data_IF_770628879024
#
_entry.id   IF_770628879024
#
_cell.length_a   1.000
_cell.length_b   1.000
_cell.length_c   1.000
_cell.angle_alpha   90.00
_cell.angle_beta   90.00
_cell.angle_gamma   90.00
#
_symmetry.space_group_name_H-M   'P 1'
#
loop_
_entity.id
_entity.type
_entity.pdbx_description
1 polymer ?
#
# COMPACT_ATOMS: atom_id res chain seq x y z
N UNK A 1 17.15 -10.54 -7.76
CA UNK A 1 18.24 -10.82 -6.31
C UNK A 1 18.57 -12.39 -6.51
N UNK A 2 18.17 -13.34 -7.31
CA UNK A 2 19.13 -14.60 -7.45
C UNK A 2 20.77 -14.04 -7.70
N UNK A 3 20.82 -13.40 -8.93
CA UNK A 3 21.73 -12.94 -10.19
C UNK A 3 22.95 -12.37 -8.73
N UNK A 4 22.56 -11.62 -7.67
CA UNK A 4 22.77 -10.45 -7.33
C UNK A 4 23.63 -11.40 -5.86
N UNK A 5 23.06 -12.60 -5.45
CA UNK A 5 23.57 -13.36 -4.27
C UNK A 5 24.49 -14.26 -4.93
N UNK A 6 24.59 -14.55 -6.01
CA UNK A 6 25.62 -15.21 -6.67
C UNK A 6 26.98 -15.30 -6.58
N UNK A 7 27.50 -16.15 -5.81
CA UNK A 7 28.86 -16.03 -4.88
C UNK A 7 28.57 -15.64 -3.38
N UNK A 8 27.19 -15.49 -2.93
CA UNK A 8 27.00 -14.71 -1.67
C UNK A 8 26.66 -16.08 -0.80
N UNK A 9 27.35 -16.56 0.25
CA UNK A 9 26.41 -17.02 1.42
C UNK A 9 25.04 -16.65 1.93
N UNK A 10 24.00 -17.22 1.29
CA UNK A 10 22.58 -16.65 1.33
C UNK A 10 22.28 -16.90 3.51
N UNK A 11 23.32 -17.75 3.60
CA UNK A 11 23.39 -18.11 5.35
C UNK A 11 23.69 -16.69 5.98
N UNK A 12 24.55 -15.80 5.40
CA UNK A 12 24.70 -14.30 6.00
C UNK A 12 23.33 -13.02 5.46
N UNK A 13 22.82 -13.65 4.25
CA UNK A 13 21.31 -12.44 4.56
C UNK A 13 20.57 -12.56 5.63
N UNK A 14 20.78 -10.93 6.41
CA UNK A 14 20.15 -11.38 7.66
C UNK A 14 18.95 -11.09 7.22
N UNK A 15 18.42 -9.73 6.19
CA UNK A 15 17.30 -9.17 6.52
C UNK A 15 17.21 -8.26 4.39
N UNK A 16 16.14 -8.13 3.68
CA UNK A 16 15.96 -6.97 3.11
C UNK A 16 15.18 -5.87 3.51
N UNK A 17 15.14 -4.68 3.13
CA UNK A 17 14.59 -3.61 2.84
C UNK A 17 14.62 -3.36 1.52
N UNK A 18 13.16 -2.54 1.06
CA UNK A 18 13.53 -1.69 -0.41
C UNK A 18 12.64 -0.38 -0.64
N UNK A 19 12.93 0.35 -0.85
CA UNK A 19 12.19 1.25 -1.31
C UNK A 19 11.29 0.68 -2.32
N UNK A 20 10.05 2.00 -2.57
CA UNK A 20 9.29 1.50 -4.22
C UNK A 20 8.10 2.88 -4.11
N UNK A 21 7.50 2.63 -5.50
CA UNK A 21 6.35 3.93 -5.85
C UNK A 21 5.33 3.95 -4.92
N UNK A 22 5.89 5.12 -4.37
CA UNK A 22 4.37 5.96 -2.78
C UNK A 22 3.25 5.63 -4.10
N UNK A 23 2.02 5.78 -3.00
CA UNK A 23 0.75 6.36 -3.96
C UNK A 23 -0.20 5.44 -4.91
N UNK A 24 0.65 4.22 -5.08
CA UNK A 24 0.25 3.67 -6.27
C UNK A 24 -0.69 2.61 -5.48
N UNK A 25 -2.34 2.30 -6.52
CA UNK A 25 -3.08 1.43 -5.54
C UNK A 25 -3.13 0.25 -6.58
N UNK A 26 -3.14 -0.92 -5.61
CA UNK A 26 -2.71 -2.47 -5.85
C UNK A 26 -4.05 -2.76 -5.07
N UNK A 27 -4.90 -3.19 -6.08
CA UNK A 27 -5.97 -3.88 -5.19
C UNK A 27 -6.31 -5.68 -5.21
N UNK A 28 -6.32 -6.08 -4.59
CA UNK A 28 -6.99 -7.53 -4.17
C UNK A 28 -8.29 -7.93 -3.83
N UNK A 29 -8.73 -9.01 -4.36
CA UNK A 29 -10.13 -9.67 -3.88
C UNK A 29 -9.80 -10.53 -2.88
N UNK A 30 -11.09 -11.19 -2.67
CA UNK A 30 -11.04 -12.09 -1.32
C UNK A 30 -10.50 -13.52 -1.28
N UNK A 31 -9.73 -13.71 -2.74
CA UNK A 31 -8.77 -15.31 -3.10
C UNK A 31 -6.68 -14.50 -3.38
N UNK A 32 -6.98 -13.16 -2.54
CA UNK A 32 -5.51 -12.34 -2.90
C UNK A 32 -5.42 -12.41 -4.60
N UNK A 33 -6.13 -12.62 -5.61
CA UNK A 33 -5.79 -11.95 -6.30
C UNK A 33 -5.91 -10.50 -6.98
N UNK A 34 -4.58 -10.39 -7.78
CA UNK A 34 -5.00 -8.70 -8.76
C UNK A 34 -5.87 -8.65 -8.98
N UNK A 35 -6.81 -7.66 -8.88
CA UNK A 35 -8.60 -7.28 -9.40
C UNK A 35 -7.68 -7.02 -10.70
N UNK A 36 -7.47 -5.78 -10.84
CA UNK A 36 -6.57 -5.21 -11.62
C UNK A 36 -5.12 -4.67 -12.19
N UNK A 37 -4.34 -3.87 -13.73
CA UNK A 37 -3.28 -3.35 -12.94
C UNK A 37 -3.86 -2.21 -12.13
N UNK A 38 -2.06 -2.04 -11.52
CA UNK A 38 -2.02 -0.85 -10.59
C UNK A 38 -2.49 0.34 -11.08
N UNK A 39 -2.64 1.30 -10.58
CA UNK A 39 -2.91 2.76 -10.99
C UNK A 39 -1.91 3.50 -10.13
N UNK A 40 -0.67 3.98 -10.98
CA UNK A 40 0.42 4.49 -10.55
C UNK A 40 0.37 6.00 -10.01
N UNK A 41 1.80 6.40 -9.85
CA UNK A 41 1.54 7.51 -8.99
C UNK A 41 1.74 8.83 -9.99
N UNK A 42 1.78 8.66 -10.93
CA UNK A 42 1.98 9.49 -12.09
C UNK A 42 0.92 9.78 -13.07
N UNK A 43 -0.19 9.34 -12.77
CA UNK A 43 -1.47 8.63 -13.43
C UNK A 43 -2.85 9.79 -12.81
N UNK A 44 -2.69 10.65 -13.98
CA UNK A 44 -3.74 12.03 -13.85
C UNK A 44 -4.71 12.16 -14.13
N UNK A 45 -5.88 10.52 -13.98
CA UNK A 45 -7.02 9.91 -13.89
C UNK A 45 -8.10 11.14 -13.64
N UNK A 46 -7.60 10.88 -11.82
CA UNK A 46 -8.29 11.44 -10.74
C UNK A 46 -8.70 12.78 -10.46
N UNK A 47 -8.69 13.89 -11.36
CA UNK A 47 -8.42 15.50 -11.30
C UNK A 47 -9.98 15.63 -10.74
N UNK A 48 -10.93 14.95 -10.90
CA UNK A 48 -12.40 15.27 -10.82
C UNK A 48 -12.65 14.74 -9.07
N UNK A 49 -11.72 13.38 -9.13
CA UNK A 49 -12.13 13.29 -7.22
C UNK A 49 -10.78 14.36 -6.46
N UNK A 50 -10.12 14.45 -6.92
CA UNK A 50 -9.33 15.87 -6.43
C UNK A 50 -10.18 17.14 -5.81
N UNK A 51 -10.76 17.65 -7.20
CA UNK A 51 -11.49 18.16 -6.71
C UNK A 51 -13.01 18.21 -5.82
N UNK A 52 -13.10 17.12 -5.34
CA UNK A 52 -14.71 16.57 -4.97
C UNK A 52 -13.83 16.75 -3.46
N UNK A 53 -12.98 16.01 -2.97
CA UNK A 53 -12.10 16.26 -1.80
C UNK A 53 -11.80 17.50 -1.42
N UNK A 54 -10.86 18.29 -2.43
CA UNK A 54 -10.24 19.34 -2.01
C UNK A 54 -11.55 20.62 -2.14
N UNK A 55 -12.84 20.49 -2.64
CA UNK A 55 -13.59 22.18 -2.54
C UNK A 55 -15.16 21.20 -1.99
N UNK A 56 -15.49 20.14 -2.41
CA UNK A 56 -16.68 19.57 -1.74
C UNK A 56 -16.17 19.39 -0.18
N UNK A 57 -15.77 18.18 -0.17
CA UNK A 57 -15.28 17.85 1.74
C UNK A 57 -14.97 19.18 1.87
N UNK A 58 -13.78 19.68 1.54
CA UNK A 58 -12.93 20.92 1.93
C UNK A 58 -11.76 20.69 2.36
N UNK A 59 -10.65 20.84 2.02
CA UNK A 59 -9.03 20.98 2.26
C UNK A 59 -8.92 21.23 3.92
N UNK A 60 -9.18 21.70 4.31
CA UNK A 60 -9.33 22.05 6.25
C UNK A 60 -9.40 20.53 6.69
N UNK A 61 -10.49 20.17 6.18
CA UNK A 61 -11.06 18.77 6.61
C UNK A 61 -10.11 17.35 6.48
N UNK A 62 -10.18 17.44 4.99
CA UNK A 62 -8.94 16.40 4.46
C UNK A 62 -7.76 16.56 5.44
N UNK A 63 -6.97 17.80 5.90
CA UNK A 63 -5.76 17.86 6.16
C UNK A 63 -5.75 17.58 7.85
N UNK A 64 -7.14 18.14 8.47
CA UNK A 64 -7.83 17.82 9.84
C UNK A 64 -7.41 16.34 9.79
N UNK A 65 -8.40 15.43 9.05
CA UNK A 65 -8.07 14.20 9.07
C UNK A 65 -7.29 13.17 8.38
N UNK A 66 -6.01 14.13 7.65
CA UNK A 66 -4.90 13.30 7.17
C UNK A 66 -3.36 13.78 7.35
N UNK A 67 -3.34 15.16 7.98
CA UNK A 67 -2.79 16.08 7.66
C UNK A 67 -2.24 16.58 5.85
N UNK A 68 -2.80 15.95 5.33
CA UNK A 68 -2.42 16.52 3.92
C UNK A 68 -3.59 16.55 2.92
N UNK A 69 -3.74 17.35 2.30
CA UNK A 69 -4.72 17.97 0.92
C UNK A 69 -4.46 16.71 -0.71
N UNK A 70 -5.41 16.76 -1.31
CA UNK A 70 -5.64 15.91 -1.87
C UNK A 70 -4.80 15.89 -3.47
N UNK A 71 -4.15 15.48 -4.11
CA UNK A 71 -3.47 14.88 -5.20
C UNK A 71 -3.91 14.56 -6.02
N UNK A 72 -3.75 14.08 -7.31
CA UNK A 72 -3.88 13.34 -8.57
C UNK A 72 -3.49 11.62 -8.57
N UNK A 73 -1.79 12.07 -7.47
CA UNK A 73 -0.90 11.41 -7.85
C UNK A 73 -1.72 10.39 -6.78
N UNK A 74 -2.36 10.78 -5.64
CA UNK A 74 -2.51 10.19 -4.03
C UNK A 74 -3.56 8.71 -4.41
N UNK A 75 -3.74 8.15 -3.31
CA UNK A 75 -4.16 6.52 -3.31
C UNK A 75 -5.74 6.98 -3.19
N UNK A 76 -6.49 7.64 -2.35
CA UNK A 76 -7.61 7.51 -1.77
C UNK A 76 -8.22 8.64 -3.40
N UNK A 77 -8.00 9.36 -4.22
CA UNK A 77 -8.25 9.35 -5.44
C UNK A 77 -8.43 8.85 -6.21
N UNK A 78 -7.56 7.76 -6.01
CA UNK A 78 -7.83 6.49 -6.99
C UNK A 78 -8.79 5.91 -6.73
N UNK A 79 -9.01 5.49 -5.29
CA UNK A 79 -10.26 4.30 -4.73
C UNK A 79 -11.46 4.95 -5.06
N UNK A 80 -11.81 6.54 -5.16
CA UNK A 80 -12.97 6.93 -5.37
C UNK A 80 -13.10 7.05 -7.31
N UNK A 81 -12.17 7.21 -7.88
CA UNK A 81 -11.92 6.88 -9.29
C UNK A 81 -12.65 5.28 -9.68
N UNK A 82 -12.18 4.24 -8.90
CA UNK A 82 -12.55 3.40 -9.19
C UNK A 82 -13.92 3.06 -8.94
N UNK A 83 -14.23 3.48 -7.96
CA UNK A 83 -15.79 3.33 -7.34
C UNK A 83 -16.77 3.59 -8.27
N UNK A 84 -16.22 4.98 -8.77
CA UNK A 84 -17.22 5.69 -10.02
C UNK A 84 -16.99 5.21 -11.35
N UNK A 85 -16.09 4.56 -11.40
CA UNK A 85 -15.99 4.12 -13.04
C UNK A 85 -15.54 2.98 -13.30
N UNK A 86 -14.95 1.94 -12.31
CA UNK A 86 -15.02 1.01 -12.38
C UNK A 86 -16.03 -0.22 -10.84
N UNK A 87 -17.37 0.40 -11.29
CA UNK A 87 -17.94 -0.42 -9.91
C UNK A 87 -17.81 -1.90 -9.07
N UNK A 88 -17.32 -2.76 -10.51
CA UNK A 88 -17.33 -3.97 -10.20
C UNK A 88 -16.36 -4.62 -10.01
N UNK A 89 -15.10 -4.19 -10.18
CA UNK A 89 -14.09 -4.11 -9.43
C UNK A 89 -14.14 -3.81 -8.32
N UNK A 90 -14.63 -2.29 -8.15
CA UNK A 90 -14.84 -1.80 -6.31
C UNK A 90 -15.11 -2.66 -5.47
N UNK A 91 -16.56 -3.19 -6.00
CA UNK A 91 -17.08 -4.53 -4.93
C UNK A 91 -16.13 -5.59 -4.71
N UNK A 92 -15.48 -5.60 -5.69
CA UNK A 92 -14.30 -7.52 -5.01
C UNK A 92 -13.43 -6.70 -4.11
N UNK A 93 -12.78 -5.52 -3.90
CA UNK A 93 -11.95 -5.32 -3.27
C UNK A 93 -11.56 -6.03 -1.23
N UNK A 94 -10.81 -6.66 -1.35
CA UNK A 94 -10.08 -7.73 -0.07
C UNK A 94 -9.55 -6.76 0.32
N UNK A 95 -8.66 -6.34 -0.31
CA UNK A 95 -6.87 -5.90 0.32
C UNK A 95 -6.91 -4.34 -0.69
N UNK A 96 -6.05 -3.51 -0.34
CA UNK A 96 -5.17 -2.27 -0.56
C UNK A 96 -3.87 -2.09 -0.08
N UNK A 97 -3.23 -1.85 -1.15
CA UNK A 97 -1.70 -1.80 -0.96
C UNK A 97 -0.96 -0.97 -1.85
N UNK A 98 -0.32 -0.37 -1.92
CA UNK A 98 0.89 0.62 -2.27
C UNK A 98 1.33 -0.50 -2.90
N UNK A 99 2.23 -0.46 -4.00
CA UNK A 99 3.06 -1.07 -4.72
C UNK A 99 4.46 -2.08 -4.49
N UNK A 100 5.06 -0.76 -3.13
CA UNK A 100 5.66 -1.80 -2.49
C UNK A 100 5.47 -2.68 -1.44
N UNK A 101 3.84 -2.49 -0.77
CA UNK A 101 3.64 -3.22 0.05
C UNK A 101 3.20 -4.74 -0.37
N UNK A 102 2.55 -4.77 -1.87
CA UNK A 102 2.44 -5.59 -2.48
C UNK A 102 3.44 -7.10 -2.98
N UNK A 103 4.64 -6.11 -3.37
CA UNK A 103 5.95 -6.59 -2.91
C UNK A 103 6.28 -7.57 -1.94
N UNK A 104 6.32 -6.31 -0.66
CA UNK A 104 6.27 -7.54 0.63
C UNK A 104 5.56 -8.16 0.85
N UNK A 105 4.29 -8.26 0.97
CA UNK A 105 3.16 -9.13 0.70
C UNK A 105 3.62 -10.19 -0.14
N UNK A 106 3.86 -9.78 -1.14
CA UNK A 106 4.30 -11.88 -2.04
C UNK A 106 5.83 -12.30 -1.34
N UNK A 107 6.50 -11.44 -0.55
CA UNK A 107 7.94 -11.96 0.08
C UNK A 107 7.14 -12.57 1.47
N UNK A 108 6.19 -11.97 1.82
CA UNK A 108 5.81 -12.84 3.51
C UNK A 108 4.66 -13.56 3.78
N UNK A 109 3.53 -13.02 2.43
CA UNK A 109 2.06 -13.46 3.29
C UNK A 109 1.49 -12.37 3.87
N UNK A 110 2.12 -11.36 4.74
CA UNK A 110 1.76 -10.03 5.58
C UNK A 110 1.12 -9.07 4.66
N UNK A 111 -0.13 -8.95 5.28
CA UNK A 111 -0.85 -7.55 4.47
C UNK A 111 -0.35 -6.09 5.20
N UNK A 112 0.39 -5.56 4.98
CA UNK A 112 1.24 -4.86 5.56
C UNK A 112 1.57 -3.71 5.06
N UNK A 113 1.63 -2.63 5.04
CA UNK A 113 2.15 -1.04 4.87
C UNK A 113 3.33 -0.52 6.22
N UNK A 114 3.85 0.64 5.97
CA UNK A 114 4.61 1.18 6.92
C UNK A 114 3.86 2.83 7.14
N UNK A 115 4.18 3.44 8.28
CA UNK A 115 3.75 4.85 8.52
C UNK A 115 3.92 5.93 7.70
N UNK A 116 5.18 5.53 7.04
CA UNK A 116 5.85 6.35 6.16
C UNK A 116 5.07 7.01 5.05
N UNK A 117 5.18 5.69 3.95
CA UNK A 117 4.03 5.21 2.55
C UNK A 117 2.65 5.76 2.89
N UNK A 118 2.39 5.10 4.18
CA UNK A 118 0.48 4.65 4.54
C UNK A 118 -0.06 6.12 4.21
N UNK A 119 1.24 7.55 5.16
CA UNK A 119 0.85 9.18 5.47
C UNK A 119 0.51 9.50 3.82
N UNK A 120 1.31 9.00 2.76
CA UNK A 120 0.69 9.53 1.41
C UNK A 120 -0.57 8.94 0.73
N UNK A 121 -1.01 8.25 1.53
CA UNK A 121 -2.16 7.59 1.07
C UNK A 121 -3.48 8.22 0.69
N UNK A 122 -3.63 9.32 1.97
CA UNK A 122 -4.84 10.00 2.18
C UNK A 122 -5.37 9.33 2.65
N UNK A 123 -5.46 8.24 3.37
CA UNK A 123 -6.30 7.27 4.02
C UNK A 123 -5.78 7.40 5.71
N UNK A 124 -4.36 7.79 5.96
CA UNK A 124 -4.19 7.39 7.48
C UNK A 124 -4.32 9.06 7.98
N UNK A 125 -4.51 8.69 9.54
CA UNK A 125 -4.33 9.63 10.14
C UNK A 125 -3.03 9.91 11.09
N UNK A 126 -2.49 10.89 10.26
CA UNK A 126 -0.41 10.69 10.16
C UNK A 126 -0.50 11.49 12.35
N UNK A 127 -1.51 11.76 12.70
CA UNK A 127 -1.39 12.60 14.39
C UNK A 127 -1.43 11.56 15.21
N UNK A 128 -2.49 10.41 14.98
CA UNK A 128 -3.12 9.47 15.48
C UNK A 128 -2.42 8.05 15.41
N UNK A 129 -1.12 8.37 13.98
CA UNK A 129 -0.96 7.07 14.01
C UNK A 129 -1.73 5.91 13.41
N UNK A 130 -3.22 5.95 13.25
CA UNK A 130 -4.04 4.70 12.14
C UNK A 130 -4.84 5.37 11.41
N UNK A 131 -5.50 4.44 10.45
CA UNK A 131 -6.68 4.59 9.55
C UNK A 131 -7.33 5.77 9.60
N UNK A 132 -7.35 6.81 8.90
CA UNK A 132 -8.84 7.35 9.14
C UNK A 132 -9.85 7.09 8.80
N UNK A 133 -10.59 6.46 9.79
CA UNK A 133 -11.72 6.71 9.73
C UNK A 133 -13.16 7.29 8.94
N UNK A 134 -12.48 9.05 9.19
CA UNK A 134 -13.22 9.55 8.02
C UNK A 134 -13.03 9.84 6.47
N UNK A 135 -11.96 9.67 6.19
CA UNK A 135 -11.63 9.11 4.68
C UNK A 135 -11.86 8.01 3.99
N UNK A 136 -11.99 6.96 4.68
CA UNK A 136 -12.08 5.38 4.68
C UNK A 136 -13.75 5.53 4.18
N UNK A 137 -14.91 5.90 5.25
CA UNK A 137 -16.09 6.27 5.15
C UNK A 137 -16.27 7.14 3.58
N UNK A 138 -15.59 8.05 3.90
CA UNK A 138 -15.78 9.05 2.01
C UNK A 138 -15.30 8.26 1.32
N UNK A 139 -14.56 7.16 0.52
CA UNK A 139 -13.94 6.27 0.22
C UNK A 139 -14.65 5.59 -0.12
N UNK A 140 -15.46 4.77 0.91
CA UNK A 140 -16.63 3.72 0.98
C UNK A 140 -16.14 2.31 1.10
N UNK A 141 -14.73 2.36 2.01
CA UNK A 141 -13.80 1.15 1.88
C UNK A 141 -13.99 0.97 3.41
N UNK A 142 -13.73 -0.85 3.75
CA UNK A 142 -13.96 -0.84 5.01
C UNK A 142 -12.36 -0.73 5.66
N UNK A 143 -12.60 -0.68 6.76
CA UNK A 143 -11.03 -0.88 7.75
C UNK A 143 -10.53 -2.14 7.13
N UNK A 144 -11.24 -3.34 7.40
CA UNK A 144 -10.33 -4.75 7.14
C UNK A 144 -9.61 -5.12 5.85
N UNK A 145 -10.22 -4.11 5.07
CA UNK A 145 -9.41 -3.79 3.48
C UNK A 145 -7.82 -3.22 3.53
N UNK A 146 -7.45 -2.69 5.06
CA UNK A 146 -6.48 -1.89 4.82
C UNK A 146 -5.33 -2.55 5.62
N UNK A 147 -4.09 -2.05 5.50
CA UNK A 147 -2.84 -3.22 5.46
C UNK A 147 -2.55 -2.81 7.19
N UNK A 148 -1.96 -3.73 7.83
CA UNK A 148 -1.22 -3.61 9.61
C UNK A 148 -0.42 -2.41 9.36
N UNK A 149 -0.19 -1.34 9.74
CA UNK A 149 0.79 -0.33 9.91
C UNK A 149 1.74 -0.63 10.50
N UNK A 150 3.39 -0.84 10.52
CA UNK A 150 4.24 -1.01 10.90
C UNK A 150 5.33 0.46 10.73
N UNK A 151 6.04 0.72 11.79
CA UNK A 151 6.89 1.53 11.62
C UNK A 151 7.77 1.16 10.89
N UNK A 152 8.51 2.39 10.09
CA UNK A 152 9.34 1.56 8.41
C UNK A 152 10.64 0.71 9.58
N UNK A 153 11.23 0.60 10.32
CA UNK A 153 12.07 -0.11 10.48
C UNK A 153 12.19 -1.50 11.16
N UNK A 154 10.39 -1.65 11.33
CA UNK A 154 9.84 -3.00 11.86
C UNK A 154 10.21 -3.82 10.61
N UNK A 155 10.39 -5.96 11.38
CA UNK A 155 10.34 -6.12 10.35
C UNK A 155 9.20 -6.84 10.60
N UNK A 156 8.61 -7.43 9.30
CA UNK A 156 6.91 -7.30 8.89
C UNK A 156 6.92 -8.82 8.81
N UNK A 157 7.73 -9.92 8.71
CA UNK A 157 7.74 -11.09 8.31
C UNK A 157 9.13 -11.92 8.21
N UNK A 158 9.25 -13.24 7.89
CA UNK A 158 10.26 -13.46 7.31
C UNK A 158 9.66 -13.97 5.94
N UNK A 159 10.86 -14.29 4.96
CA UNK A 159 10.11 -14.74 3.26
C UNK A 159 9.98 -16.21 3.51
N UNK A 160 8.53 -16.12 2.92
CA UNK A 160 8.19 -17.69 2.52
C UNK A 160 9.07 -18.60 2.32
N UNK A 161 8.91 -19.77 1.97
CA UNK A 161 9.54 -20.75 0.78
C UNK A 161 9.71 -20.48 -0.24
N UNK A 162 8.29 -20.51 -0.42
CA UNK A 162 8.55 -19.72 -2.08
C UNK A 162 9.16 -18.96 -2.67
N UNK A 163 9.21 -17.57 -1.75
CA UNK A 163 10.30 -16.53 -2.13
C UNK A 163 11.25 -16.75 -1.87
N UNK A 164 12.09 -17.25 -0.68
CA UNK A 164 13.58 -17.81 -0.53
C UNK A 164 14.03 -18.56 -1.60
N UNK A 165 12.87 -19.52 -2.33
CA UNK A 165 13.55 -20.46 -3.48
C UNK A 165 13.94 -19.87 -4.35
N UNK A 166 12.61 -19.09 -4.99
CA UNK A 166 13.33 -18.35 -6.25
C UNK A 166 14.38 -17.09 -6.11
N UNK A 167 14.61 -16.88 -4.53
CA UNK A 167 15.19 -15.79 -4.48
C UNK A 167 17.29 -16.51 -4.11
N UNK A 168 17.11 -17.46 -4.06
CA UNK A 168 18.54 -18.11 -3.84
C UNK A 168 19.04 -17.85 -2.16
N UNK A 169 17.46 -17.59 -1.12
CA UNK A 169 17.79 -17.25 -0.34
C UNK A 169 17.45 -18.39 0.87
N UNK A 170 17.55 -18.01 2.27
CA UNK A 170 17.04 -18.94 3.35
C UNK A 170 15.57 -18.26 3.73
N UNK A 171 14.67 -18.60 4.68
CA UNK A 171 13.61 -18.75 5.16
C UNK A 171 13.70 -17.70 6.12
N UNK A 172 15.02 -17.62 6.74
CA UNK A 172 15.62 -16.52 7.91
C UNK A 172 15.12 -15.60 7.50
N UNK A 173 15.52 -14.80 6.38
CA UNK A 173 15.58 -13.77 6.13
C UNK A 173 14.58 -12.57 6.67
N UNK A 174 14.71 -11.75 7.22
CA UNK A 174 13.49 -10.69 7.56
C UNK A 174 13.27 -9.77 6.47
N UNK A 175 12.12 -9.45 6.73
CA UNK A 175 11.70 -8.12 5.23
C UNK A 175 11.46 -6.90 6.82
N UNK A 176 11.78 -6.05 6.17
CA UNK A 176 11.49 -4.62 6.81
C UNK A 176 10.67 -3.83 6.08
N UNK A 177 9.72 -3.16 6.47
CA UNK A 177 8.17 -2.70 6.17
C UNK A 177 8.54 -1.70 5.20
N UNK A 178 9.45 -0.82 5.72
CA UNK A 178 10.31 0.38 5.02
C UNK A 178 11.65 0.78 4.30
N UNK A 179 12.35 1.55 3.82
CA UNK A 179 13.23 2.05 3.29
C UNK A 179 13.69 2.83 4.02
#
# INVERSE_FOLDING_TARGET
IKELTDGVDAAQVEGISFGGQMHGLVILDKDNEVIRPAILWNDGRTTKECDYLNNTIGKDKIAEYTANIAFAGFTAPKILWLRENEPENFKKISKIMLPKDYLAYKMTGVHCTDVSDASGMLLFDVKNRCWSKQMLDICGIDENCMAKVFESYECVGNLTKEAAQRMGLTENVKVIAGA
#
